data_IF_477374432208
#
_entry.id   IF_477374432208
#
_cell.length_a   1.000
_cell.length_b   1.000
_cell.length_c   1.000
_cell.angle_alpha   90.00
_cell.angle_beta   90.00
_cell.angle_gamma   90.00
#
_symmetry.space_group_name_H-M   'P 1'
#
loop_
_entity.id
_entity.type
_entity.pdbx_description
1 polymer ?
#
# COMPACT_ATOMS: atom_id res chain seq x y z
N UNK A 1 24.51 48.04 24.16
CA UNK A 1 23.85 46.91 24.56
C UNK A 1 22.97 46.31 23.82
N UNK A 2 24.60 45.26 23.27
CA UNK A 2 24.07 44.01 21.78
C UNK A 2 23.25 43.31 22.17
N UNK A 3 22.35 43.55 21.75
CA UNK A 3 21.31 42.25 21.73
C UNK A 3 22.01 41.30 20.80
N UNK A 4 22.85 40.27 21.02
CA UNK A 4 23.05 39.35 20.48
C UNK A 4 21.78 38.13 20.93
N UNK A 5 21.36 37.16 20.28
CA UNK A 5 20.65 35.88 20.28
C UNK A 5 18.74 35.90 20.20
N UNK A 6 18.19 35.28 19.86
CA UNK A 6 18.07 34.08 18.91
C UNK A 6 16.94 34.08 17.62
N UNK A 7 17.55 34.25 16.44
CA UNK A 7 16.54 33.68 15.20
C UNK A 7 17.27 32.48 14.66
N UNK A 8 19.03 32.21 14.24
CA UNK A 8 19.15 31.32 13.66
C UNK A 8 19.24 29.90 14.33
N UNK A 9 19.11 29.50 15.75
CA UNK A 9 19.08 28.54 16.36
C UNK A 9 17.46 28.17 15.87
N UNK A 10 16.46 28.76 16.07
CA UNK A 10 14.88 28.92 15.89
C UNK A 10 14.85 28.07 14.49
N UNK A 11 15.06 28.87 13.74
CA UNK A 11 14.96 28.28 12.02
C UNK A 11 15.64 27.14 11.63
N UNK A 12 17.31 27.16 12.02
CA UNK A 12 17.37 25.44 11.77
C UNK A 12 16.80 24.32 12.65
N UNK A 13 16.18 24.51 13.99
CA UNK A 13 15.54 23.10 14.57
C UNK A 13 14.13 23.38 13.78
N UNK A 14 13.61 24.21 13.23
CA UNK A 14 12.37 23.89 12.52
C UNK A 14 12.35 23.35 11.14
N UNK A 15 13.12 24.06 10.37
CA UNK A 15 13.81 22.99 9.39
C UNK A 15 14.03 21.10 9.32
N UNK A 16 15.19 21.47 10.41
CA UNK A 16 15.37 20.03 11.04
C UNK A 16 13.88 19.19 11.20
N UNK A 17 13.28 19.46 12.18
CA UNK A 17 11.69 19.51 12.46
C UNK A 17 11.15 18.89 10.96
N UNK A 18 10.98 19.71 9.88
CA UNK A 18 10.60 19.88 8.86
C UNK A 18 11.08 18.52 8.33
N UNK A 19 12.89 18.07 7.82
CA UNK A 19 13.26 16.92 7.58
C UNK A 19 12.68 15.62 8.17
N UNK A 20 12.91 15.63 8.99
CA UNK A 20 12.60 14.71 10.24
C UNK A 20 10.91 14.14 10.21
N UNK A 21 9.60 15.41 9.88
CA UNK A 21 8.56 14.90 9.11
C UNK A 21 8.22 14.17 7.86
N UNK A 22 9.24 14.72 7.21
CA UNK A 22 8.71 14.21 5.92
C UNK A 22 9.44 12.58 5.53
N UNK A 23 10.69 12.51 6.37
CA UNK A 23 11.26 11.14 6.44
C UNK A 23 10.25 10.20 6.99
N UNK A 24 9.90 10.73 8.29
CA UNK A 24 8.87 9.63 9.01
C UNK A 24 7.58 9.13 8.29
N UNK A 25 7.02 10.54 7.12
CA UNK A 25 6.17 10.38 6.59
C UNK A 25 6.61 9.11 5.31
N UNK A 26 7.16 9.10 4.95
CA UNK A 26 7.78 8.50 3.67
C UNK A 26 8.10 7.26 4.41
N UNK A 27 8.37 7.27 5.48
CA UNK A 27 8.19 5.14 6.06
C UNK A 27 7.16 4.97 6.06
N UNK A 28 6.32 5.93 7.04
CA UNK A 28 4.83 5.27 7.02
C UNK A 28 4.10 4.94 5.53
N UNK A 29 4.12 5.69 4.58
CA UNK A 29 3.80 5.21 3.86
C UNK A 29 4.80 4.06 2.82
N UNK A 30 5.60 3.97 2.97
CA UNK A 30 6.26 2.30 2.63
C UNK A 30 6.23 1.24 3.50
N UNK A 31 5.40 1.40 5.00
CA UNK A 31 4.76 0.24 5.13
C UNK A 31 3.56 -0.30 5.05
N UNK A 32 2.65 1.13 4.58
CA UNK A 32 1.29 0.95 3.70
C UNK A 32 1.66 0.27 2.66
N UNK A 33 2.58 0.61 1.85
CA UNK A 33 2.77 -0.44 0.30
C UNK A 33 3.44 -1.27 0.91
N UNK A 34 4.11 -1.21 1.07
CA UNK A 34 4.85 -3.18 1.60
C UNK A 34 3.85 -3.96 2.02
N UNK A 35 2.27 -3.56 2.66
CA UNK A 35 1.40 -4.56 2.62
C UNK A 35 1.51 -5.77 3.65
N UNK A 36 2.87 -5.79 4.88
CA UNK A 36 3.18 -6.58 5.34
C UNK A 36 2.30 -7.00 6.27
N UNK A 37 1.73 -6.22 7.08
CA UNK A 37 0.42 -6.61 7.50
C UNK A 37 -0.61 -7.64 7.01
N UNK A 38 -0.98 -7.18 5.92
CA UNK A 38 -1.88 -8.21 5.20
C UNK A 38 -1.49 -9.49 5.13
N UNK A 39 -0.28 -9.20 4.48
CA UNK A 39 0.77 -10.73 4.46
C UNK A 39 0.50 -11.89 5.92
N UNK A 40 0.79 -11.04 6.81
CA UNK A 40 1.18 -11.44 7.95
C UNK A 40 -0.36 -12.46 8.98
N UNK A 41 -1.47 -11.04 8.44
CA UNK A 41 -3.00 -11.49 9.12
C UNK A 41 -3.34 -12.27 8.18
N UNK A 42 -3.36 -12.81 6.78
CA UNK A 42 -3.45 -13.57 6.48
C UNK A 42 -3.13 -14.94 6.41
N UNK A 43 -1.79 -14.77 6.78
CA UNK A 43 -1.24 -16.29 6.79
C UNK A 43 -1.75 -16.90 8.43
N UNK A 44 -1.81 -15.92 9.53
CA UNK A 44 -2.90 -16.67 10.79
C UNK A 44 -3.95 -16.90 10.56
N UNK A 45 -4.58 -16.55 8.98
CA UNK A 45 -6.20 -16.56 9.37
C UNK A 45 -6.55 -17.98 9.74
N UNK A 46 -7.83 -17.93 10.04
CA UNK A 46 -8.10 -19.47 10.69
C UNK A 46 -8.80 -19.43 9.15
N UNK A 47 -9.09 -18.81 8.04
CA UNK A 47 -9.47 -19.30 6.55
C UNK A 47 -7.73 -20.48 6.18
N UNK A 48 -7.28 -20.27 6.05
CA UNK A 48 -6.01 -20.71 5.60
C UNK A 48 -5.70 -22.10 6.35
N UNK A 49 -5.83 -22.45 7.65
CA UNK A 49 -5.94 -23.52 8.46
C UNK A 49 -6.92 -24.70 7.80
N UNK A 50 -8.26 -24.14 7.52
CA UNK A 50 -9.28 -24.97 6.88
C UNK A 50 -8.77 -25.39 5.48
N UNK A 51 -8.17 -24.40 4.68
CA UNK A 51 -7.80 -24.85 2.99
C UNK A 51 -6.80 -25.65 3.13
N UNK A 52 -5.47 -25.75 4.04
CA UNK A 52 -4.82 -26.59 4.72
C UNK A 52 -5.10 -28.10 5.01
N UNK A 53 -6.31 -27.98 5.84
CA UNK A 53 -7.17 -29.31 6.41
C UNK A 53 -8.35 -29.79 5.58
N UNK A 54 -8.59 -29.00 4.28
CA UNK A 54 -8.92 -30.06 3.28
C UNK A 54 -8.71 -30.35 2.23
N UNK A 55 -7.73 -29.39 1.87
CA UNK A 55 -6.86 -30.04 1.39
C UNK A 55 -5.88 -31.31 1.44
N UNK A 56 -5.50 -31.37 2.90
CA UNK A 56 -5.04 -32.54 3.02
C UNK A 56 -6.41 -33.96 3.43
N UNK A 57 -7.17 -33.84 3.80
CA UNK A 57 -8.71 -34.50 3.44
C UNK A 57 -9.26 -35.26 2.55
N UNK A 58 -8.98 -34.17 0.96
CA UNK A 58 -9.21 -34.21 -0.17
C UNK A 58 -7.76 -35.66 -0.75
N UNK A 59 -7.01 -35.22 -0.67
CA UNK A 59 -5.08 -35.75 -0.51
C UNK A 59 -5.84 -37.46 -0.23
N UNK A 60 -6.17 -37.60 1.20
CA UNK A 60 -6.81 -38.95 1.84
C UNK A 60 -7.87 -39.49 1.34
N UNK A 61 -8.96 -38.56 0.66
CA UNK A 61 -9.73 -39.20 0.00
C UNK A 61 -9.46 -39.69 -1.45
N UNK A 62 -8.61 -38.99 -2.16
CA UNK A 62 -8.50 -39.51 -3.67
C UNK A 62 -7.09 -40.81 -3.40
N UNK A 63 -6.53 -40.76 -2.49
CA UNK A 63 -5.57 -41.93 -2.47
C UNK A 63 -6.83 -43.29 -1.79
N UNK A 64 -7.40 -42.82 -1.04
CA UNK A 64 -8.56 -44.04 -0.91
C UNK A 64 -9.73 -44.62 -1.95
N UNK A 65 -10.01 -42.93 -3.12
CA UNK A 65 -10.66 -43.91 -4.44
C UNK A 65 -9.84 -44.37 -5.60
N UNK A 66 -8.44 -44.33 -5.75
CA UNK A 66 -7.39 -44.79 -6.15
C UNK A 66 -7.34 -46.11 -5.66
N UNK A 67 -7.43 -46.84 -4.53
CA UNK A 67 -7.37 -48.46 -4.27
C UNK A 67 -8.54 -48.81 -4.63
N UNK A 68 -9.50 -48.08 -5.01
CA UNK A 68 -11.04 -49.44 -5.73
C UNK A 68 -11.36 -49.50 -6.79
N UNK A 69 -10.81 -50.13 -7.20
CA UNK A 69 -11.02 -51.12 -8.61
C UNK A 69 -12.01 -50.85 -9.46
N UNK A 70 -12.07 -49.74 -10.36
CA UNK A 70 -13.37 -49.62 -10.69
C UNK A 70 -13.84 -50.36 -11.27
N UNK A 71 -14.22 -51.21 -12.04
CA UNK A 71 -14.64 -52.25 -13.00
C UNK A 71 -14.99 -52.96 -12.19
N UNK A 72 -14.19 -53.47 -10.88
CA UNK A 72 -14.88 -54.27 -9.99
C UNK A 72 -15.84 -54.05 -9.15
N UNK A 73 -15.98 -52.85 -8.35
CA UNK A 73 -16.55 -52.20 -7.42
C UNK A 73 -16.89 -50.81 -7.41
N UNK A 74 -18.03 -50.70 -9.08
CA UNK A 74 -18.38 -49.56 -9.64
C UNK A 74 -19.05 -48.39 -8.72
N UNK A 75 -20.14 -49.27 -7.87
CA UNK A 75 -20.95 -48.83 -7.08
C UNK A 75 -19.98 -48.20 -5.83
N UNK A 76 -19.05 -48.52 -4.91
CA UNK A 76 -18.52 -48.21 -3.83
C UNK A 76 -17.34 -47.23 -4.87
N UNK A 77 -16.94 -46.79 -5.71
CA UNK A 77 -15.74 -46.06 -6.23
C UNK A 77 -16.64 -44.57 -7.25
N UNK A 78 -18.08 -44.54 -7.85
CA UNK A 78 -18.88 -44.08 -7.54
C UNK A 78 -19.34 -43.40 -6.60
N UNK A 79 -19.46 -44.15 -5.51
CA UNK A 79 -20.21 -43.29 -4.04
C UNK A 79 -18.93 -42.16 -4.00
N UNK A 80 -17.58 -42.66 -3.89
CA UNK A 80 -16.47 -42.37 -3.43
C UNK A 80 -15.84 -41.07 -4.49
N UNK A 81 -16.33 -40.97 -5.43
CA UNK A 81 -16.04 -40.36 -6.19
C UNK A 81 -16.70 -38.85 -6.31
N UNK A 82 -18.01 -38.74 -5.68
CA UNK A 82 -18.84 -37.71 -5.30
C UNK A 82 -18.69 -37.53 -3.64
N UNK A 83 -17.80 -37.97 -3.12
CA UNK A 83 -17.42 -37.72 -2.20
C UNK A 83 -15.86 -36.48 -2.44
N UNK A 84 -15.46 -36.92 -3.10
CA UNK A 84 -13.53 -36.24 -3.50
C UNK A 84 -13.96 -35.23 -4.40
N UNK A 85 -15.43 -34.89 -5.36
CA UNK A 85 -15.93 -33.96 -6.24
C UNK A 85 -16.45 -33.02 -5.57
N UNK A 86 -17.27 -33.48 -4.03
CA UNK A 86 -17.78 -32.56 -3.32
C UNK A 86 -16.53 -31.68 -2.75
N UNK A 87 -15.69 -32.49 -2.25
CA UNK A 87 -14.52 -32.28 -1.52
C UNK A 87 -13.44 -31.04 -2.39
N UNK A 88 -13.85 -31.13 -3.52
CA UNK A 88 -12.60 -30.12 -4.19
C UNK A 88 -13.66 -29.26 -4.97
N UNK A 89 -15.08 -28.99 -4.61
CA UNK A 89 -15.96 -28.08 -5.11
C UNK A 89 -16.13 -27.17 -3.73
N UNK A 90 -16.01 -27.69 -2.81
CA UNK A 90 -15.92 -27.00 -1.31
C UNK A 90 -14.30 -26.39 -0.99
N UNK A 91 -13.38 -27.07 -1.84
CA UNK A 91 -12.10 -26.35 -1.93
C UNK A 91 -11.83 -25.07 -2.68
N UNK A 92 -12.68 -25.53 -4.18
CA UNK A 92 -12.41 -24.26 -4.82
C UNK A 92 -13.19 -23.13 -4.40
N UNK A 93 -14.29 -23.24 -3.51
CA UNK A 93 -14.97 -22.18 -3.00
C UNK A 93 -14.19 -21.52 -1.86
N UNK A 94 -13.74 -22.34 -1.12
CA UNK A 94 -12.58 -21.61 0.14
C UNK A 94 -11.35 -20.70 -0.64
N UNK A 95 -10.75 -21.39 -1.83
CA UNK A 95 -9.99 -20.62 -2.22
C UNK A 95 -10.57 -18.90 -3.37
N UNK A 96 -11.35 -19.32 -3.97
CA UNK A 96 -12.17 -18.44 -4.33
C UNK A 96 -12.92 -16.95 -3.13
N UNK A 97 -13.11 -17.46 -2.15
CA UNK A 97 -13.21 -16.68 -1.13
C UNK A 97 -11.82 -16.46 0.05
N UNK A 98 -10.76 -16.77 -0.23
CA UNK A 98 -9.53 -16.17 0.13
C UNK A 98 -9.13 -14.80 -0.84
N UNK A 99 -9.50 -15.19 -2.39
CA UNK A 99 -9.01 -14.27 -3.31
C UNK A 99 -9.53 -13.14 -2.82
N UNK A 100 -10.99 -13.27 -2.64
CA UNK A 100 -11.81 -11.66 -2.25
C UNK A 100 -11.21 -11.47 -0.47
N UNK A 101 -11.31 -12.07 0.08
CA UNK A 101 -10.99 -11.48 1.39
C UNK A 101 -10.01 -10.73 1.46
N UNK A 102 -8.44 -11.57 0.80
CA UNK A 102 -7.28 -11.10 -0.24
C UNK A 102 -7.33 -9.25 -0.42
N UNK A 103 -8.09 -9.72 -1.12
CA UNK A 103 -8.59 -8.35 -2.57
C UNK A 103 -9.47 -7.30 -1.13
N UNK A 104 -10.41 -7.30 -0.64
CA UNK A 104 -10.83 -6.11 0.56
C UNK A 104 -10.20 -6.19 1.78
N UNK A 105 -9.07 -7.17 2.31
CA UNK A 105 -8.07 -6.71 2.95
C UNK A 105 -6.67 -5.68 2.95
N UNK A 106 -6.36 -6.17 1.35
CA UNK A 106 -5.36 -5.33 1.08
C UNK A 106 -6.39 -3.72 1.02
N UNK A 107 -7.09 -3.40 0.20
CA UNK A 107 -8.14 -2.48 0.04
C UNK A 107 -8.41 -1.83 1.52
N UNK A 108 -8.98 -2.52 2.29
CA UNK A 108 -9.30 -1.40 3.56
C UNK A 108 -7.89 -1.09 4.27
N UNK A 109 -6.88 -2.31 4.06
CA UNK A 109 -5.45 -1.50 4.85
C UNK A 109 -4.82 -0.52 4.12
N UNK A 110 -4.90 -0.43 2.54
CA UNK A 110 -4.59 0.90 1.96
C UNK A 110 -5.35 2.09 2.26
N UNK A 111 -6.38 1.55 2.26
CA UNK A 111 -7.51 3.18 2.20
C UNK A 111 -7.41 3.94 3.75
N UNK A 112 -7.31 2.78 4.80
CA UNK A 112 -6.79 3.31 6.17
C UNK A 112 -5.57 4.10 6.50
N UNK A 113 -4.35 3.12 5.92
CA UNK A 113 -3.14 3.53 5.65
C UNK A 113 -2.71 4.81 5.46
N UNK A 114 -3.53 4.94 3.69
CA UNK A 114 -3.53 6.25 3.38
C UNK A 114 -4.08 7.36 3.75
N UNK A 115 -5.02 7.28 4.44
CA UNK A 115 -5.98 7.81 5.66
C UNK A 115 -4.88 8.43 6.35
N UNK A 116 -4.61 7.76 7.33
CA UNK A 116 -3.63 7.96 8.39
C UNK A 116 -2.44 8.79 7.93
N UNK A 117 -1.94 8.76 6.43
CA UNK A 117 -0.63 9.16 5.75
C UNK A 117 -1.17 10.43 5.79
N UNK A 118 -2.20 10.69 5.26
CA UNK A 118 -2.79 11.74 4.67
C UNK A 118 -3.48 12.99 5.79
N UNK A 119 -3.93 12.55 7.29
CA UNK A 119 -4.12 13.17 8.42
C UNK A 119 -2.57 13.30 9.05
N UNK A 120 -1.68 12.54 8.90
CA UNK A 120 0.00 12.98 9.59
C UNK A 120 0.52 14.22 8.43
N UNK A 121 0.20 14.16 6.85
CA UNK A 121 0.76 14.71 6.10
C UNK A 121 0.42 16.36 6.88
N UNK A 122 -1.14 16.20 6.68
CA UNK A 122 -1.81 17.31 6.73
C UNK A 122 -1.27 18.25 8.35
N UNK A 123 -1.16 17.59 9.61
CA UNK A 123 -0.48 17.91 10.48
C UNK A 123 0.49 18.30 10.88
N UNK A 124 1.32 17.61 10.29
CA UNK A 124 3.09 18.21 9.79
C UNK A 124 3.34 19.26 8.62
N UNK A 125 2.24 19.58 7.93
CA UNK A 125 1.96 20.42 6.73
C UNK A 125 1.78 21.79 7.49
N UNK A 126 0.65 21.82 8.70
CA UNK A 126 0.37 23.01 9.54
C UNK A 126 1.76 23.31 10.14
N UNK A 127 2.43 22.59 11.14
CA UNK A 127 3.54 22.95 12.07
C UNK A 127 4.56 23.25 11.70
N UNK A 128 4.38 23.67 9.85
CA UNK A 128 5.92 23.83 9.26
C UNK A 128 5.23 24.85 8.38
N UNK A 129 4.26 25.60 8.56
CA UNK A 129 3.21 26.85 8.13
C UNK A 129 4.32 27.91 8.14
N UNK A 130 5.03 28.01 8.97
CA UNK A 130 5.61 29.66 8.89
C UNK A 130 6.77 29.27 7.99
N UNK A 131 7.26 28.31 7.53
CA UNK A 131 8.72 27.67 6.81
C UNK A 131 8.23 28.15 5.27
N UNK A 132 8.00 29.29 4.70
CA UNK A 132 8.42 29.53 3.19
C UNK A 132 9.79 29.84 2.83
N UNK A 133 10.05 28.68 1.58
CA UNK A 133 11.21 29.01 1.09
C UNK A 133 11.66 29.79 0.05
N UNK A 134 9.99 30.20 -0.88
CA UNK A 134 10.13 31.20 -2.24
C UNK A 134 8.70 31.70 -2.37
N UNK A 135 8.47 32.70 -3.20
CA UNK A 135 7.53 33.37 -3.49
C UNK A 135 7.29 33.73 -5.10
N UNK A 136 6.43 32.87 -5.40
CA UNK A 136 6.36 32.72 -7.20
C UNK A 136 4.82 33.62 -7.65
N UNK A 137 5.07 34.16 -9.12
CA UNK A 137 4.13 34.52 -9.38
C UNK A 137 2.50 33.69 -9.12
N UNK A 138 1.79 34.26 -8.99
CA UNK A 138 -0.02 33.41 -8.71
C UNK A 138 -0.59 33.06 -10.20
N UNK A 139 0.17 33.60 -11.25
CA UNK A 139 -0.07 33.37 -12.66
C UNK A 139 0.63 31.94 -13.30
N UNK A 140 2.29 32.06 -12.42
CA UNK A 140 2.83 30.98 -13.22
C UNK A 140 2.79 29.34 -12.96
N UNK A 141 2.17 28.96 -12.13
CA UNK A 141 1.98 27.57 -11.96
C UNK A 141 0.33 26.87 -11.66
N UNK A 142 -0.31 28.13 -12.43
CA UNK A 142 -1.86 27.93 -12.26
C UNK A 142 -2.16 25.94 -12.81
N UNK A 143 -3.10 25.52 -12.45
CA UNK A 143 -3.64 25.52 -11.12
C UNK A 143 -2.99 24.75 -9.80
N UNK A 144 -1.40 24.57 -9.83
CA UNK A 144 -0.37 23.53 -9.32
C UNK A 144 -0.43 24.89 -7.77
N UNK A 145 -0.52 25.96 -7.93
CA UNK A 145 -0.53 27.10 -7.18
C UNK A 145 -0.42 26.96 -6.01
N UNK A 146 -1.89 26.06 -5.97
CA UNK A 146 -2.72 26.21 -4.41
C UNK A 146 -1.83 24.62 -3.74
N UNK A 147 -1.07 23.94 -4.66
CA UNK A 147 -0.83 22.51 -3.92
C UNK A 147 0.80 23.10 -3.31
N UNK A 148 1.51 24.31 -4.21
CA UNK A 148 2.46 24.50 -3.44
C UNK A 148 2.37 25.52 -2.47
N UNK A 149 1.34 26.16 -2.01
CA UNK A 149 0.96 27.22 -1.00
C UNK A 149 0.74 26.19 -0.03
N UNK A 150 -0.01 25.13 -0.55
CA UNK A 150 -0.46 24.12 1.10
C UNK A 150 0.97 23.93 2.38
N UNK A 151 0.64 24.83 3.35
CA UNK A 151 -0.78 25.10 4.05
C UNK A 151 -1.27 26.39 3.76
N UNK A 152 -0.47 26.92 3.48
CA UNK A 152 -0.87 28.30 3.14
C UNK A 152 -1.46 29.14 1.92
N UNK A 153 -2.13 30.37 2.35
CA UNK A 153 -3.08 30.62 1.43
C UNK A 153 -2.34 31.48 -0.18
N UNK A 154 -2.41 31.00 -1.55
CA UNK A 154 -2.65 31.99 -2.39
C UNK A 154 -2.91 33.17 -1.98
N UNK A 155 -1.96 34.47 -2.19
CA UNK A 155 -2.21 35.96 -2.28
C UNK A 155 -2.71 35.79 -3.97
N UNK A 156 -3.19 37.05 -4.48
CA UNK A 156 -3.58 37.25 -5.24
C UNK A 156 -2.51 38.03 -6.25
N UNK A 157 -1.62 38.13 -5.85
CA UNK A 157 -0.41 38.40 -7.02
C UNK A 157 0.83 37.32 -6.84
N UNK A 158 0.84 36.68 -5.67
CA UNK A 158 2.03 36.24 -5.41
C UNK A 158 1.37 34.93 -4.24
N UNK A 159 2.33 33.47 -4.92
CA UNK A 159 2.25 32.14 -4.10
C UNK A 159 3.51 31.85 -3.17
N UNK A 160 3.06 31.92 -2.17
CA UNK A 160 4.14 31.57 -1.16
C UNK A 160 4.44 29.74 -1.28
N UNK A 161 5.71 29.23 -1.55
CA UNK A 161 6.13 27.94 -1.90
C UNK A 161 6.54 27.36 0.17
N UNK A 162 5.81 26.46 0.70
CA UNK A 162 6.04 25.82 1.72
C UNK A 162 7.36 24.85 1.58
N UNK A 163 8.44 24.94 2.17
CA UNK A 163 9.17 24.03 3.07
C UNK A 163 8.78 22.19 2.67
N UNK A 164 7.67 22.26 3.23
CA UNK A 164 6.99 20.78 3.24
C UNK A 164 6.30 20.75 1.74
N UNK A 165 5.60 21.29 1.27
CA UNK A 165 5.15 21.26 -0.29
C UNK A 165 6.42 20.55 -1.16
N UNK A 166 7.21 21.75 -0.94
CA UNK A 166 8.82 21.44 -1.50
C UNK A 166 9.55 20.37 -2.04
N UNK A 167 9.49 19.70 -0.57
CA UNK A 167 10.05 18.37 -0.07
C UNK A 167 9.18 17.47 -0.62
N UNK A 168 8.07 17.15 -0.41
CA UNK A 168 7.06 16.43 -0.92
C UNK A 168 7.15 16.31 -2.32
N UNK A 169 6.84 17.09 -3.10
CA UNK A 169 7.15 17.34 -4.35
C UNK A 169 8.38 16.37 -4.73
N UNK A 170 10.03 17.21 -4.32
CA UNK A 170 11.14 16.44 -4.58
C UNK A 170 10.97 15.03 -4.10
N UNK A 171 10.58 14.40 -3.34
CA UNK A 171 10.37 12.90 -2.55
C UNK A 171 9.33 12.04 -4.10
N UNK A 172 8.34 12.89 -4.17
CA UNK A 172 7.61 12.18 -5.41
C UNK A 172 8.00 12.30 -6.89
N UNK A 173 8.75 12.93 -6.95
CA UNK A 173 9.18 13.26 -8.19
C UNK A 173 10.59 12.32 -8.62
N UNK A 174 11.50 12.28 -7.59
CA UNK A 174 12.39 11.36 -6.96
C UNK A 174 11.60 9.94 -7.10
N UNK A 175 11.06 9.36 -6.49
CA UNK A 175 10.20 8.15 -6.84
C UNK A 175 10.12 7.25 -7.66
N UNK A 176 9.19 8.61 -9.05
CA UNK A 176 8.71 8.00 -10.09
C UNK A 176 9.70 8.20 -10.83
N UNK A 177 10.91 8.74 -10.81
CA UNK A 177 12.07 8.68 -11.17
C UNK A 177 12.92 7.37 -11.32
N UNK A 178 13.18 7.02 -9.88
CA UNK A 178 13.42 5.08 -9.34
C UNK A 178 12.97 4.50 -10.06
N UNK A 179 11.40 4.79 -10.15
CA UNK A 179 10.46 3.49 -10.46
C UNK A 179 10.54 3.60 -12.61
N UNK A 180 10.51 4.83 -12.96
CA UNK A 180 10.97 4.75 -14.41
C UNK A 180 12.63 4.01 -15.07
N UNK A 181 13.30 4.31 -14.12
CA UNK A 181 14.75 4.12 -14.68
C UNK A 181 15.10 2.60 -13.59
N UNK A 182 14.78 2.49 -12.83
CA UNK A 182 15.20 0.99 -12.09
C UNK A 182 14.25 0.24 -12.11
N UNK A 183 13.15 0.05 -12.78
CA UNK A 183 11.82 -0.95 -12.98
C UNK A 183 12.61 -2.02 -14.39
N UNK A 184 12.72 -3.04 -14.03
CA UNK A 184 12.95 -4.32 -14.85
C UNK A 184 11.77 -3.60 -16.37
N UNK A 185 12.55 -3.63 -17.37
CA UNK A 185 11.78 -3.84 -18.40
C UNK A 185 11.33 -5.10 -18.92
N UNK A 186 10.09 -5.48 -17.60
CA UNK A 186 9.45 -7.24 -18.12
C UNK A 186 9.14 -6.89 -19.32
N UNK A 187 9.53 -7.82 -20.60
CA UNK A 187 9.02 -7.82 -21.48
C UNK A 187 7.54 -8.09 -21.36
N UNK A 188 7.11 -7.63 -22.65
CA UNK A 188 5.78 -7.73 -23.28
C UNK A 188 5.68 -8.61 -24.21
N UNK A 189 6.06 -9.81 -23.70
CA UNK A 189 5.93 -10.74 -24.63
C UNK A 189 3.92 -11.17 -25.00
N UNK A 190 3.75 -10.38 -25.97
CA UNK A 190 2.25 -10.72 -26.32
C UNK A 190 2.46 -12.47 -27.11
N UNK A 191 2.21 -13.31 -26.23
CA UNK A 191 1.92 -14.39 -26.83
C UNK A 191 0.21 -14.68 -27.59
N UNK A 192 0.72 -14.26 -28.87
CA UNK A 192 0.05 -14.77 -30.01
C UNK A 192 0.70 -15.87 -30.33
N UNK A 193 -0.30 -17.29 -29.72
CA UNK A 193 -0.32 -18.69 -30.84
C UNK A 193 -1.53 -19.51 -30.69
#
# INVERSE_FOLDING_TARGET
>A
MISLDEPIVSDTLAVLQCFTAVLLLFMAIGIVDLGLWNRILFRFSALQRKISAKTEELKREQEALAKIPMMKEFAAYAKKKRIVDKLEEELKDLLKSRSQNKMTGAFVWNLGGRSVCLFLATHLAKQSADLVIATIPAQALTPFNALLAYPNSTQEETTPVSLFAFLIHLTMVSKIFHQRILAPKNNIKISDK
#
